data_IF_637171694036
#
_entry.id   IF_637171694036
#
_cell.length_a   1.000
_cell.length_b   1.000
_cell.length_c   1.000
_cell.angle_alpha   90.00
_cell.angle_beta   90.00
_cell.angle_gamma   90.00
#
_symmetry.space_group_name_H-M   'P 1'
#
loop_
_entity.id
_entity.type
_entity.pdbx_description
1 polymer ?
#
# COMPACT_ATOMS: atom_id res chain seq x y z
N UNK A 1 25.65 41.74 -53.45
CA UNK A 1 24.67 40.75 -53.66
C UNK A 1 24.42 39.39 -52.55
N UNK A 2 23.63 39.88 -51.88
CA UNK A 2 23.37 38.63 -50.72
C UNK A 2 23.16 37.39 -50.79
N UNK A 3 23.85 36.30 -50.63
CA UNK A 3 23.19 35.06 -50.46
C UNK A 3 23.24 34.36 -49.28
N UNK A 4 21.80 34.62 -48.19
CA UNK A 4 21.79 33.31 -46.48
C UNK A 4 21.55 32.47 -47.11
N UNK A 5 21.78 31.55 -46.68
CA UNK A 5 21.91 30.08 -46.16
C UNK A 5 21.28 29.53 -45.11
N UNK A 6 20.29 29.34 -44.71
CA UNK A 6 18.95 29.00 -43.44
C UNK A 6 19.71 27.88 -42.82
N UNK A 7 19.62 27.71 -41.46
CA UNK A 7 20.03 26.48 -40.51
C UNK A 7 19.12 25.13 -40.98
N UNK A 8 19.82 24.07 -40.62
CA UNK A 8 19.14 23.16 -41.06
C UNK A 8 19.29 22.35 -39.60
N UNK A 9 18.36 22.11 -38.58
CA UNK A 9 17.80 22.10 -37.55
C UNK A 9 16.60 21.36 -37.22
N UNK A 10 16.12 20.61 -38.01
CA UNK A 10 14.51 19.97 -38.55
C UNK A 10 14.39 18.76 -38.31
N UNK A 11 15.68 18.07 -37.94
CA UNK A 11 15.67 16.70 -38.01
C UNK A 11 15.10 16.06 -36.66
N UNK A 12 15.54 17.11 -35.25
CA UNK A 12 15.44 16.56 -33.65
C UNK A 12 14.03 16.90 -33.56
N UNK A 13 13.47 17.10 -34.05
CA UNK A 13 11.94 17.50 -33.53
C UNK A 13 11.27 16.13 -33.01
N UNK A 14 11.12 14.74 -34.47
CA UNK A 14 10.25 13.98 -33.81
C UNK A 14 10.65 13.06 -32.48
N UNK A 15 11.88 13.14 -32.08
CA UNK A 15 12.34 12.24 -31.07
C UNK A 15 11.90 12.44 -29.48
N UNK A 16 11.63 14.63 -29.44
CA UNK A 16 11.12 14.59 -28.56
C UNK A 16 9.69 14.14 -27.99
N UNK A 17 8.95 13.37 -28.95
CA UNK A 17 7.24 13.34 -29.01
C UNK A 17 7.12 11.88 -28.39
N UNK A 18 8.31 11.27 -27.58
CA UNK A 18 8.08 9.69 -26.87
C UNK A 18 7.42 10.65 -25.26
N UNK A 19 6.35 11.03 -25.63
CA UNK A 19 5.49 11.71 -24.14
C UNK A 19 5.09 9.84 -24.08
N UNK A 20 6.20 9.76 -22.51
CA UNK A 20 5.71 8.53 -21.61
C UNK A 20 4.54 9.08 -20.96
N UNK A 21 3.71 8.49 -21.26
CA UNK A 21 2.12 8.73 -20.45
C UNK A 21 2.95 8.46 -19.01
N UNK A 22 2.89 9.42 -18.15
CA UNK A 22 2.86 8.95 -16.68
C UNK A 22 1.26 8.79 -16.43
N UNK A 23 1.64 7.24 -16.29
CA UNK A 23 -0.03 6.71 -15.30
C UNK A 23 0.17 7.46 -14.46
N UNK A 24 -0.84 8.57 -13.67
CA UNK A 24 -0.67 9.71 -12.21
C UNK A 24 -1.54 8.23 -11.86
N UNK A 25 -0.58 7.85 -10.83
CA UNK A 25 -1.28 7.38 -9.61
C UNK A 25 -1.16 7.56 -8.81
N UNK A 26 -2.40 7.66 -7.47
CA UNK A 26 -2.09 8.26 -6.32
C UNK A 26 -1.30 8.00 -5.16
N UNK A 27 -0.36 8.92 -5.02
CA UNK A 27 0.74 9.07 -4.40
C UNK A 27 0.65 9.43 -2.59
N UNK A 28 0.73 8.62 -2.02
CA UNK A 28 0.78 8.88 -0.04
C UNK A 28 2.23 9.20 -0.25
N UNK A 29 2.65 10.32 0.50
CA UNK A 29 3.96 10.99 0.62
C UNK A 29 4.16 11.38 1.91
N UNK A 30 2.89 11.50 2.45
CA UNK A 30 2.97 12.00 4.28
C UNK A 30 2.04 10.85 4.78
N UNK A 31 2.33 11.37 6.26
CA UNK A 31 1.31 10.98 7.23
C UNK A 31 0.08 10.64 7.06
N UNK A 32 -0.53 9.44 7.07
CA UNK A 32 -2.14 9.74 7.41
C UNK A 32 -2.83 8.62 7.65
N UNK A 33 -4.20 9.35 9.02
CA UNK A 33 -4.34 8.14 9.72
C UNK A 33 -6.04 7.72 9.27
N UNK A 34 -6.43 7.97 7.83
CA UNK A 34 -7.37 8.08 7.25
C UNK A 34 -7.29 6.26 6.12
N UNK A 35 -8.09 5.28 6.41
CA UNK A 35 -7.65 4.60 5.26
C UNK A 35 -7.74 4.72 3.60
N UNK A 36 -7.18 4.10 2.48
CA UNK A 36 -7.46 4.74 1.07
C UNK A 36 -8.07 3.30 0.51
N UNK A 37 -9.26 3.74 -0.81
CA UNK A 37 -8.61 2.56 -1.53
C UNK A 37 -8.92 2.82 -3.07
N UNK A 38 -8.46 1.83 -4.03
CA UNK A 38 -8.34 2.06 -5.34
C UNK A 38 -9.32 2.23 -6.18
N UNK A 39 -10.82 2.11 -6.17
CA UNK A 39 -11.85 2.74 -6.27
C UNK A 39 -12.14 4.60 -6.28
N UNK A 40 -11.57 4.99 -5.07
CA UNK A 40 -11.41 6.48 -4.48
C UNK A 40 -10.30 6.88 -4.14
N UNK A 41 -9.19 6.30 -4.38
CA UNK A 41 -8.11 6.95 -4.57
C UNK A 41 -7.93 8.36 -5.29
N UNK A 42 -8.25 8.79 -6.51
CA UNK A 42 -8.14 10.25 -6.63
C UNK A 42 -9.14 10.68 -6.67
N UNK A 43 -9.18 11.65 -5.34
CA UNK A 43 -10.06 12.51 -5.26
C UNK A 43 -11.97 11.60 -5.94
N UNK A 44 -11.90 10.47 -5.01
CA UNK A 44 -13.50 9.80 -5.71
C UNK A 44 -13.16 9.13 -6.71
N UNK A 45 -12.42 9.08 -7.67
CA UNK A 45 -12.35 8.92 -8.86
C UNK A 45 -10.86 7.36 -8.83
N UNK A 46 -11.27 6.31 -9.24
CA UNK A 46 -10.30 4.81 -9.41
C UNK A 46 -9.09 5.39 -9.46
N UNK A 47 -8.00 4.57 -8.99
CA UNK A 47 -6.68 5.09 -9.36
C UNK A 47 -5.74 3.94 -8.43
N UNK A 48 -4.42 3.73 -9.38
CA UNK A 48 -3.63 2.66 -8.77
C UNK A 48 -3.00 3.80 -7.49
N UNK A 49 -2.79 2.93 -6.60
CA UNK A 49 -2.55 3.52 -4.82
C UNK A 49 -1.16 3.24 -4.58
N UNK A 50 0.07 3.87 -3.79
CA UNK A 50 1.21 4.49 -4.03
C UNK A 50 1.65 5.04 -2.68
N UNK A 51 2.52 4.02 -1.42
CA UNK A 51 2.59 4.13 -0.31
C UNK A 51 4.19 4.63 -0.83
N UNK A 52 4.70 6.05 -0.72
CA UNK A 52 6.40 6.46 -1.07
C UNK A 52 6.80 5.76 0.36
N UNK A 53 8.31 6.14 0.17
CA UNK A 53 8.92 5.89 1.53
C UNK A 53 8.77 6.74 2.78
N UNK A 54 8.41 8.13 2.61
CA UNK A 54 7.97 8.97 3.31
C UNK A 54 6.65 8.90 3.61
N UNK A 55 5.64 7.78 2.96
CA UNK A 55 4.52 7.76 3.53
C UNK A 55 4.31 6.68 4.56
N UNK A 56 2.97 7.50 5.13
CA UNK A 56 2.55 6.10 6.13
C UNK A 56 0.70 6.10 6.15
N UNK A 57 0.26 5.02 6.31
CA UNK A 57 -1.21 5.09 7.06
C UNK A 57 -1.49 4.43 8.14
N UNK A 58 -1.98 5.14 8.78
CA UNK A 58 -2.03 4.66 10.30
C UNK A 58 -3.14 4.43 11.07
N UNK A 59 -4.46 4.08 10.81
CA UNK A 59 -5.43 4.24 11.26
C UNK A 59 -5.97 3.79 12.58
N UNK A 60 -6.57 4.13 13.37
CA UNK A 60 -6.94 3.88 14.80
C UNK A 60 -8.15 3.38 15.05
N UNK A 61 -8.75 2.57 14.27
CA UNK A 61 -9.93 2.23 13.57
C UNK A 61 -9.64 0.92 13.06
N UNK A 62 -10.68 0.11 13.05
CA UNK A 62 -10.87 -1.36 12.66
C UNK A 62 -11.45 -1.28 10.91
N UNK A 63 -10.86 -2.58 10.27
CA UNK A 63 -10.60 -2.09 8.78
C UNK A 63 -9.73 -2.29 8.47
N UNK A 64 -9.59 -2.19 6.76
CA UNK A 64 -8.29 -2.55 5.73
C UNK A 64 -7.61 -0.55 5.62
N UNK A 65 -6.21 -0.69 5.92
CA UNK A 65 -5.20 0.27 5.98
C UNK A 65 -5.66 0.68 4.13
N UNK A 66 -5.48 -0.30 3.43
CA UNK A 66 -5.74 -0.34 1.61
C UNK A 66 -6.66 -0.92 1.48
N UNK A 67 -7.55 -0.86 0.47
CA UNK A 67 -8.28 -1.39 0.01
C UNK A 67 -8.27 -1.42 -1.40
N UNK A 68 -7.89 -2.64 -2.04
CA UNK A 68 -7.87 -3.12 -3.67
C UNK A 68 -9.05 -3.75 -3.63
N UNK A 69 -10.02 -2.87 -4.31
CA UNK A 69 -11.50 -3.26 -4.73
C UNK A 69 -11.95 -2.41 -5.96
N UNK A 70 -10.87 -2.15 -7.00
CA UNK A 70 -11.29 -1.91 -8.66
C UNK A 70 -10.15 -2.82 -9.27
N UNK A 71 -9.94 -2.59 -10.49
CA UNK A 71 -8.69 -3.30 -11.78
C UNK A 71 -7.26 -2.29 -11.60
N UNK A 72 -6.87 -2.00 -10.51
CA UNK A 72 -5.77 -1.46 -10.29
C UNK A 72 -5.15 -2.10 -9.42
N UNK A 73 -3.72 -1.18 -8.92
CA UNK A 73 -2.25 -1.87 -8.33
C UNK A 73 -2.47 -0.79 -6.86
N UNK A 74 -2.10 -1.48 -5.79
CA UNK A 74 -1.22 -1.33 -4.55
C UNK A 74 -0.02 -1.65 -4.52
N UNK A 75 1.23 -0.20 -4.03
CA UNK A 75 2.07 -0.45 -4.01
C UNK A 75 2.72 0.02 -2.74
N UNK A 76 3.16 -0.75 -1.87
CA UNK A 76 3.79 -0.35 -0.48
C UNK A 76 5.25 0.24 -0.49
N UNK A 77 5.63 0.87 -0.17
CA UNK A 77 7.07 1.48 0.04
C UNK A 77 7.18 2.20 1.38
N UNK A 78 6.43 2.22 1.91
CA UNK A 78 6.30 3.37 2.90
C UNK A 78 5.69 2.05 4.19
N UNK A 79 5.11 2.73 5.46
CA UNK A 79 5.02 2.42 6.81
C UNK A 79 2.95 2.18 6.84
N UNK A 80 3.00 0.51 6.60
CA UNK A 80 1.58 0.31 6.69
C UNK A 80 1.46 -0.23 8.24
N UNK A 81 0.60 0.67 9.47
CA UNK A 81 0.53 0.29 11.11
C UNK A 81 -0.25 0.32 11.67
N UNK A 82 -0.97 -0.46 12.40
CA UNK A 82 -1.98 0.01 13.58
C UNK A 82 -1.21 -0.87 14.97
N UNK A 83 -1.64 -0.47 16.51
CA UNK A 83 -1.17 -0.67 17.32
C UNK A 83 -2.96 -0.83 18.03
N UNK A 84 -3.07 -1.77 19.04
CA UNK A 84 -4.32 -2.27 19.85
C UNK A 84 -5.33 -2.21 18.96
N UNK A 85 -5.24 -2.32 17.40
CA UNK A 85 -6.86 -1.98 16.66
C UNK A 85 -6.81 -3.86 16.40
N UNK A 86 -8.37 -4.54 16.79
CA UNK A 86 -8.85 -5.50 16.45
C UNK A 86 -9.57 -5.24 14.94
N UNK A 87 -9.27 -6.78 13.88
CA UNK A 87 -10.28 -7.01 12.72
C UNK A 87 -9.63 -5.65 11.44
N UNK A 88 -8.19 -5.51 12.04
CA UNK A 88 -7.13 -4.55 11.31
C UNK A 88 -6.55 -5.56 9.67
N UNK A 89 -6.61 -5.01 8.49
CA UNK A 89 -6.15 -5.50 7.75
C UNK A 89 -5.38 -4.65 6.87
N UNK A 90 -3.93 -4.60 6.59
CA UNK A 90 -2.80 -3.95 6.06
C UNK A 90 -2.78 -3.59 4.66
N UNK A 91 -3.54 -4.59 3.86
CA UNK A 91 -4.05 -4.09 2.39
C UNK A 91 -5.04 -5.18 2.32
N UNK A 92 -6.20 -5.16 2.02
CA UNK A 92 -7.32 -6.06 1.87
C UNK A 92 -7.43 -5.88 0.03
N UNK A 93 -7.33 -7.26 -0.37
CA UNK A 93 -7.61 -7.23 -1.52
C UNK A 93 -9.05 -8.22 -1.73
N UNK A 94 -10.08 -7.67 -2.85
CA UNK A 94 -10.91 -8.15 -2.98
C UNK A 94 -11.46 -8.74 -3.94
N UNK A 95 -11.53 -10.42 -4.49
CA UNK A 95 -11.98 -11.23 -5.36
C UNK A 95 -12.65 -10.77 -6.13
N UNK A 96 -12.50 -11.13 -7.70
CA UNK A 96 -13.32 -10.48 -9.20
C UNK A 96 -12.70 -10.14 -9.63
N UNK A 97 -11.31 -9.48 -9.10
CA UNK A 97 -10.55 -8.01 -9.97
C UNK A 97 -9.57 -8.84 -10.39
N UNK A 98 -8.73 -7.74 -11.40
CA UNK A 98 -7.58 -8.00 -12.25
C UNK A 98 -6.33 -6.75 -11.39
N UNK A 99 -4.94 -7.07 -11.01
CA UNK A 99 -4.16 -5.83 -10.52
C UNK A 99 -2.86 -6.38 -10.32
N UNK A 100 -2.53 -5.36 -9.00
CA UNK A 100 -1.34 -6.49 -8.42
C UNK A 100 -0.91 -5.53 -7.08
N UNK A 101 -0.48 -6.33 -6.38
CA UNK A 101 -0.46 -6.02 -5.19
C UNK A 101 1.24 -6.11 -4.69
N UNK A 102 2.25 -4.86 -4.50
CA UNK A 102 3.55 -5.64 -4.07
C UNK A 102 3.66 -4.62 -2.46
N UNK A 103 4.21 -5.61 -1.75
CA UNK A 103 4.74 -4.71 -0.60
C UNK A 103 6.41 -5.00 -0.44
N UNK A 104 6.94 -3.66 -0.51
CA UNK A 104 8.22 -3.83 -0.27
C UNK A 104 9.07 -2.64 0.51
N UNK A 105 8.08 -2.33 1.77
CA UNK A 105 8.02 -2.04 3.13
C UNK A 105 7.48 -2.60 4.18
N UNK A 106 7.46 -1.98 5.37
CA UNK A 106 6.78 -2.24 6.93
C UNK A 106 5.24 -2.55 6.75
N UNK A 107 4.45 -3.83 6.80
CA UNK A 107 3.28 -3.97 7.51
C UNK A 107 2.90 -4.63 9.05
N UNK A 108 2.29 -3.64 9.98
CA UNK A 108 2.69 -4.11 11.41
C UNK A 108 1.28 -3.90 11.91
N UNK A 109 0.62 -4.69 12.25
CA UNK A 109 -0.64 -4.98 12.95
C UNK A 109 -0.06 -5.33 14.59
N UNK A 110 -0.27 -4.71 15.59
CA UNK A 110 0.71 -5.15 16.36
C UNK A 110 -0.74 -4.74 17.41
N UNK A 111 -0.25 -5.09 19.16
CA UNK A 111 -0.81 -4.51 20.20
C UNK A 111 0.15 -3.91 21.21
N UNK A 112 -0.37 -3.05 22.14
CA UNK A 112 0.52 -2.41 23.49
C UNK A 112 0.27 -3.89 24.41
N UNK A 113 -0.35 -4.39 24.12
CA UNK A 113 -0.22 -5.68 25.54
C UNK A 113 0.79 -6.14 26.06
N UNK A 114 1.31 -6.04 27.30
CA UNK A 114 2.60 -6.73 28.10
C UNK A 114 2.01 -7.84 29.01
N UNK A 115 1.75 -8.95 28.88
CA UNK A 115 1.53 -10.17 30.16
C UNK A 115 2.01 -9.59 31.27
N UNK A 116 1.97 -10.15 32.48
CA UNK A 116 2.44 -9.90 33.59
C UNK A 116 2.71 -11.18 34.68
N UNK A 117 3.76 -11.64 35.10
CA UNK A 117 4.50 -12.86 36.03
C UNK A 117 3.75 -12.24 37.15
N UNK A 118 2.24 -12.75 37.38
CA UNK A 118 1.60 -12.42 38.74
C UNK A 118 2.21 -13.29 39.67
N UNK A 119 2.51 -15.12 39.73
CA UNK A 119 3.15 -15.27 40.91
C UNK A 119 4.58 -15.56 40.84
N UNK A 120 5.15 -14.76 40.32
CA UNK A 120 6.93 -14.68 40.17
C UNK A 120 7.73 -16.15 39.93
N UNK A 121 7.23 -16.94 38.90
CA UNK A 121 7.41 -18.28 38.99
C UNK A 121 8.66 -18.20 37.67
N UNK A 122 8.75 -17.02 36.98
CA UNK A 122 9.26 -16.89 35.88
C UNK A 122 8.92 -17.11 34.39
N UNK A 123 7.80 -17.01 34.61
CA UNK A 123 6.73 -17.18 33.24
C UNK A 123 6.03 -15.82 32.98
N UNK A 124 5.36 -15.57 32.01
CA UNK A 124 4.10 -14.39 32.10
C UNK A 124 2.72 -15.09 31.87
N UNK A 125 1.82 -14.59 32.77
CA UNK A 125 0.93 -14.77 32.45
C UNK A 125 -0.06 -14.42 31.49
N UNK A 126 -1.10 -14.69 31.24
CA UNK A 126 -2.21 -14.41 30.47
C UNK A 126 -2.05 -14.97 28.90
N UNK A 127 -3.18 -14.43 27.69
CA UNK A 127 -2.74 -14.16 26.72
C UNK A 127 -1.33 -13.86 26.00
N UNK A 128 -0.83 -14.33 24.86
CA UNK A 128 -0.09 -13.98 23.77
C UNK A 128 -0.45 -12.44 23.57
N UNK A 129 -1.48 -12.12 23.39
CA UNK A 129 -2.19 -11.23 22.22
C UNK A 129 -3.50 -11.11 22.86
N UNK A 130 -4.20 -10.05 23.28
CA UNK A 130 -5.48 -9.84 23.23
C UNK A 130 -5.90 -9.21 21.89
N UNK A 131 -5.52 -8.67 20.77
CA UNK A 131 -6.42 -8.78 19.73
C UNK A 131 -6.15 -9.65 18.93
N UNK A 132 -7.22 -9.00 18.02
CA UNK A 132 -8.19 -10.35 17.26
C UNK A 132 -8.34 -10.48 15.81
N UNK A 133 -8.66 -11.12 14.25
CA UNK A 133 -8.60 -10.95 13.01
C UNK A 133 -7.49 -10.30 12.27
N UNK A 134 -6.38 -9.80 12.87
CA UNK A 134 -5.82 -9.23 12.25
C UNK A 134 -4.83 -9.38 10.75
N UNK A 135 -4.52 -9.28 10.22
CA UNK A 135 -4.20 -9.73 8.83
C UNK A 135 -3.24 -8.25 8.23
N UNK A 136 -1.83 -9.07 7.99
CA UNK A 136 -1.06 -8.28 6.60
C UNK A 136 -1.27 -8.31 5.54
N UNK A 137 -1.96 -9.03 5.00
CA UNK A 137 -2.29 -9.01 3.40
C UNK A 137 -3.50 -10.13 3.07
N UNK A 138 -4.62 -9.67 2.72
CA UNK A 138 -5.59 -10.42 2.96
C UNK A 138 -6.55 -10.46 1.64
N UNK A 139 -6.80 -11.67 0.72
CA UNK A 139 -7.59 -11.51 -0.39
C UNK A 139 -8.46 -12.46 0.29
N UNK A 140 -9.85 -11.84 -0.08
CA UNK A 140 -11.16 -12.54 0.14
C UNK A 140 -12.17 -11.73 -0.96
N UNK A 141 -13.60 -12.18 -0.67
CA UNK A 141 -14.81 -11.70 -1.74
C UNK A 141 -14.58 -12.68 -2.86
N UNK A 142 -16.15 -12.54 -3.99
CA UNK A 142 -16.51 -13.45 -4.71
C UNK A 142 -15.39 -13.73 -6.06
N UNK A 143 -15.35 -14.93 -6.43
CA UNK A 143 -14.28 -14.59 -7.30
C UNK A 143 -12.65 -14.83 -7.51
N UNK A 144 -12.21 -14.84 -7.89
CA UNK A 144 -10.92 -15.41 -8.06
C UNK A 144 -10.02 -13.79 -8.76
N UNK A 145 -9.11 -13.65 -8.08
CA UNK A 145 -7.99 -12.47 -7.73
C UNK A 145 -7.07 -13.32 -9.19
N UNK A 146 -7.05 -12.18 -10.20
CA UNK A 146 -6.26 -12.01 -11.36
C UNK A 146 -4.83 -11.23 -11.26
N UNK A 147 -3.92 -11.34 -10.84
CA UNK A 147 -2.52 -10.41 -10.33
C UNK A 147 -1.58 -10.95 -9.61
N UNK A 148 -0.76 -10.21 -9.20
CA UNK A 148 0.82 -11.06 -8.93
C UNK A 148 -0.12 -10.24 -7.27
N UNK A 149 0.43 -11.13 -6.45
CA UNK A 149 0.65 -10.77 -4.43
C UNK A 149 2.08 -10.93 -4.29
N UNK A 150 3.01 -9.89 -4.10
CA UNK A 150 4.03 -9.94 -4.08
C UNK A 150 4.66 -9.68 -2.77
N UNK A 151 5.25 -10.11 -2.32
CA UNK A 151 6.02 -9.62 -0.61
C UNK A 151 7.73 -9.85 -1.26
N UNK A 152 7.98 -7.95 -1.48
CA UNK A 152 9.24 -8.17 -1.89
C UNK A 152 10.39 -8.48 -1.23
N UNK A 153 11.81 -8.50 -1.32
CA UNK A 153 12.80 -8.48 -0.33
C UNK A 153 12.78 -7.49 0.94
N UNK A 154 12.54 -6.37 0.28
CA UNK A 154 12.42 -5.42 1.63
C UNK A 154 11.19 -5.44 2.68
N UNK A 155 10.20 -6.42 2.36
CA UNK A 155 8.91 -5.96 2.34
C UNK A 155 8.93 -6.96 4.16
N UNK A 156 8.21 -6.53 4.95
CA UNK A 156 8.05 -7.13 6.30
C UNK A 156 6.70 -7.07 6.34
N UNK A 157 5.74 -8.56 7.12
CA UNK A 157 4.80 -8.23 8.05
C UNK A 157 4.78 -8.60 9.34
N UNK A 158 4.60 -7.80 9.94
CA UNK A 158 4.90 -8.24 11.16
C UNK A 158 3.04 -8.20 11.88
N UNK A 159 2.88 -9.34 13.20
CA UNK A 159 1.23 -9.24 13.31
C UNK A 159 1.10 -9.59 14.58
N UNK A 160 0.65 -9.22 15.86
CA UNK A 160 0.57 -10.11 17.34
C UNK A 160 -1.13 -10.70 16.80
#
# INVERSE_FOLDING_TARGET
>A
MQRKVLVATVAAAPLLALAFGAYAETSVTTARTTPIATTTANNGAADDVRVTADGSIKPTTSGALITLDSNHKVTNLGTLATVGVSDSTGILILGGRTGSVSNGASITINEDYTPTDTDSDGDTDGAFAQGSNRYGVRLTGPGAFTGNIVNETAGAIAIE
#
